data_IF_258789067724
#
_entry.id   IF_258789067724
#
_cell.length_a   1.000
_cell.length_b   1.000
_cell.length_c   1.000
_cell.angle_alpha   90.00
_cell.angle_beta   90.00
_cell.angle_gamma   90.00
#
_symmetry.space_group_name_H-M   'P 1'
#
loop_
_entity.id
_entity.type
_entity.pdbx_description
1 polymer ?
#
# COMPACT_ATOMS: atom_id res chain seq x y z
N UNK A 1 10.06 -14.06 4.58
CA UNK A 1 10.11 -15.06 4.43
C UNK A 1 11.13 -16.23 4.63
N UNK A 2 10.77 -17.28 5.03
CA UNK A 2 11.47 -18.43 5.70
C UNK A 2 12.15 -19.24 4.55
N UNK A 3 13.55 -20.28 5.45
CA UNK A 3 14.10 -20.82 4.19
C UNK A 3 15.54 -20.22 3.61
N UNK A 4 15.68 -19.11 4.05
CA UNK A 4 17.14 -17.93 3.83
C UNK A 4 17.33 -17.41 4.79
N UNK A 5 17.29 -18.00 5.79
CA UNK A 5 18.35 -17.87 7.02
C UNK A 5 17.75 -16.68 7.72
N UNK A 6 18.09 -16.61 9.47
CA UNK A 6 17.93 -15.50 10.53
C UNK A 6 18.09 -14.11 9.96
N UNK A 7 18.94 -13.90 9.26
CA UNK A 7 19.35 -12.44 8.97
C UNK A 7 18.36 -11.96 7.64
N UNK A 8 18.44 -12.85 6.66
CA UNK A 8 17.19 -12.18 6.03
C UNK A 8 15.89 -12.50 6.89
N UNK A 9 15.29 -13.30 7.33
CA UNK A 9 14.05 -13.10 8.18
C UNK A 9 13.65 -12.19 8.78
N UNK A 10 14.68 -11.60 9.36
CA UNK A 10 15.00 -10.42 11.05
C UNK A 10 15.17 -8.98 10.10
N UNK A 11 15.71 -9.27 8.67
CA UNK A 11 15.66 -7.83 8.28
C UNK A 11 14.64 -6.46 8.48
N UNK A 12 13.79 -7.36 8.53
CA UNK A 12 12.36 -6.13 8.42
C UNK A 12 12.11 -5.54 9.66
N UNK A 13 12.62 -6.55 10.47
CA UNK A 13 12.56 -5.68 12.19
C UNK A 13 12.96 -4.36 12.21
N UNK A 14 11.79 -3.83 12.85
CA UNK A 14 11.67 -2.12 13.28
C UNK A 14 11.90 -1.72 12.02
N UNK A 15 11.76 -1.84 10.99
CA UNK A 15 11.63 -1.37 9.45
C UNK A 15 10.77 -2.23 8.63
N UNK A 16 9.64 -2.54 8.92
CA UNK A 16 8.09 -2.83 7.91
C UNK A 16 8.12 -1.51 7.01
N UNK A 17 8.46 -2.28 6.01
CA UNK A 17 8.17 -1.25 4.71
C UNK A 17 9.54 -0.69 4.19
N UNK A 18 10.48 -0.70 4.62
CA UNK A 18 11.87 -0.19 3.90
C UNK A 18 12.02 -0.97 2.76
N UNK A 19 12.42 -2.43 3.36
CA UNK A 19 13.18 -3.06 2.10
C UNK A 19 12.68 -3.85 1.32
N UNK A 20 11.08 -4.38 1.76
CA UNK A 20 10.29 -4.80 0.64
C UNK A 20 9.29 -3.64 -0.56
N UNK A 21 9.87 -2.54 0.19
CA UNK A 21 9.21 -1.41 -0.90
C UNK A 21 10.89 -1.33 -1.67
N UNK A 22 11.78 -1.36 -1.81
CA UNK A 22 13.05 -1.33 -2.13
C UNK A 22 13.28 -2.46 -2.97
N UNK A 23 12.65 -3.92 -2.32
CA UNK A 23 12.68 -5.03 -3.60
C UNK A 23 11.68 -4.99 -4.44
N UNK A 24 10.66 -4.46 -3.89
CA UNK A 24 9.57 -4.69 -5.38
C UNK A 24 9.65 -3.55 -6.23
N UNK A 25 10.45 -2.01 -5.50
CA UNK A 25 11.28 -1.48 -7.11
C UNK A 25 11.70 -1.35 -8.00
N UNK A 26 12.80 -2.35 -7.17
CA UNK A 26 14.27 -3.08 -7.80
C UNK A 26 13.63 -4.71 -9.04
N UNK A 27 12.94 -5.01 -8.14
CA UNK A 27 12.32 -6.15 -9.63
C UNK A 27 11.17 -5.47 -10.23
N UNK A 28 10.56 -4.47 -9.81
CA UNK A 28 9.75 -3.37 -11.44
C UNK A 28 10.55 -3.35 -12.40
N UNK A 29 11.91 -2.75 -12.22
CA UNK A 29 13.04 -1.76 -12.87
C UNK A 29 13.45 -3.00 -13.62
N UNK A 30 14.12 -4.07 -12.99
CA UNK A 30 14.19 -5.67 -13.32
C UNK A 30 13.36 -6.26 -14.52
N UNK A 31 12.09 -6.21 -14.46
CA UNK A 31 11.21 -6.91 -15.29
C UNK A 31 11.02 -6.08 -16.21
N UNK A 32 11.00 -4.61 -16.12
CA UNK A 32 10.81 -3.42 -17.04
C UNK A 32 11.89 -3.27 -18.30
N UNK A 33 13.07 -3.89 -17.86
CA UNK A 33 14.24 -4.07 -19.02
C UNK A 33 14.32 -5.06 -19.92
N UNK A 34 13.27 -6.54 -19.85
CA UNK A 34 12.91 -7.46 -20.31
C UNK A 34 12.24 -7.13 -21.69
N UNK A 35 13.13 -7.71 -22.97
CA UNK A 35 11.94 -6.89 -24.29
C UNK A 35 10.64 -7.50 -24.46
N UNK A 36 9.85 -7.93 -23.82
CA UNK A 36 8.71 -8.57 -23.89
C UNK A 36 7.61 -7.80 -22.88
N UNK A 37 8.48 -6.76 -21.92
CA UNK A 37 7.72 -6.00 -20.94
C UNK A 37 7.57 -4.67 -21.38
N UNK A 38 6.40 -4.02 -21.21
CA UNK A 38 6.10 -2.58 -21.59
C UNK A 38 6.46 -1.91 -20.14
N UNK A 39 7.49 -1.35 -19.87
CA UNK A 39 8.59 -0.47 -18.76
C UNK A 39 7.18 0.80 -18.31
N UNK A 40 6.81 1.30 -19.44
CA UNK A 40 5.91 2.58 -18.82
C UNK A 40 4.42 2.26 -18.34
N UNK A 41 4.02 0.60 -18.69
CA UNK A 41 2.73 -0.02 -17.76
C UNK A 41 3.49 -0.71 -17.10
N UNK A 42 3.91 -0.54 -16.12
CA UNK A 42 3.63 -1.52 -14.70
C UNK A 42 2.44 -1.10 -14.15
N UNK A 43 2.34 -1.68 -13.26
CA UNK A 43 1.15 -1.33 -11.99
C UNK A 43 1.20 -2.07 -10.90
N UNK A 44 1.14 -1.90 -10.09
CA UNK A 44 1.04 -2.70 -8.95
C UNK A 44 -0.53 -2.57 -8.24
N UNK A 45 -0.54 -3.77 -7.54
CA UNK A 45 -2.09 -3.97 -6.88
C UNK A 45 -1.51 -4.87 -5.12
N UNK A 46 -2.23 -4.28 -4.44
CA UNK A 46 -2.33 -4.99 -3.10
C UNK A 46 -3.47 -4.79 -2.05
N UNK A 47 -3.52 -5.50 -1.28
CA UNK A 47 -4.54 -5.96 -0.14
C UNK A 47 -4.00 -6.36 1.27
N UNK A 48 -4.63 -5.36 2.73
CA UNK A 48 -3.90 -4.79 3.68
C UNK A 48 -2.58 -4.76 3.74
N UNK A 49 -1.65 -5.48 4.31
CA UNK A 49 -0.08 -5.00 4.33
C UNK A 49 0.33 -4.95 2.52
N UNK A 50 -0.19 -5.80 1.23
CA UNK A 50 -0.28 -5.13 0.26
C UNK A 50 -0.64 -3.84 -0.10
N UNK A 51 -1.64 -3.61 0.42
CA UNK A 51 -2.18 -2.39 0.10
C UNK A 51 -1.34 -1.37 0.75
N UNK A 52 -0.72 -1.44 1.79
CA UNK A 52 0.56 -0.42 2.28
C UNK A 52 1.45 -0.90 1.61
N UNK A 53 2.33 -1.63 0.90
CA UNK A 53 3.11 -2.22 -0.28
C UNK A 53 2.72 -1.00 -1.82
N UNK A 54 1.75 -1.19 -2.41
CA UNK A 54 1.10 -0.89 -3.37
C UNK A 54 1.40 1.08 -3.09
N UNK A 55 0.70 1.33 -1.68
CA UNK A 55 0.93 2.61 -1.98
C UNK A 55 2.55 2.76 -1.70
N UNK A 56 3.28 2.19 -0.79
CA UNK A 56 4.56 2.82 -0.68
C UNK A 56 5.56 2.94 -1.98
N UNK A 57 5.45 1.36 -2.86
CA UNK A 57 5.67 1.41 -3.90
C UNK A 57 5.59 2.64 -5.06
N UNK A 58 4.69 3.30 -5.13
CA UNK A 58 3.81 3.99 -6.24
C UNK A 58 4.55 5.62 -5.64
N UNK A 59 4.39 5.80 -4.42
CA UNK A 59 5.12 6.68 -3.61
C UNK A 59 6.46 6.82 -3.73
N UNK A 60 7.07 6.34 -3.46
CA UNK A 60 8.95 6.10 -3.70
C UNK A 60 9.16 5.47 -4.65
N UNK A 61 8.45 5.03 -5.87
CA UNK A 61 9.35 4.23 -6.89
C UNK A 61 9.57 5.15 -8.13
N UNK A 62 8.88 6.52 -7.85
CA UNK A 62 9.67 7.54 -8.78
C UNK A 62 9.61 7.50 -10.26
N UNK A 63 8.72 7.05 -11.14
CA UNK A 63 8.34 6.57 -12.53
C UNK A 63 8.49 5.05 -12.62
N UNK A 64 8.81 4.27 -11.90
CA UNK A 64 8.80 3.21 -11.75
C UNK A 64 7.04 2.48 -12.15
N UNK A 65 6.46 2.90 -11.33
CA UNK A 65 5.03 2.12 -11.43
C UNK A 65 4.01 3.49 -12.12
N UNK A 66 3.26 3.39 -13.10
CA UNK A 66 2.16 4.21 -13.77
C UNK A 66 0.90 4.31 -12.97
N UNK A 67 0.77 2.95 -12.01
CA UNK A 67 -0.81 3.06 -11.40
C UNK A 67 0.09 2.23 -10.48
N UNK A 68 -0.94 2.61 -8.75
CA UNK A 68 -1.75 1.36 -7.90
C UNK A 68 -2.73 1.43 -7.25
N UNK A 69 -3.57 0.06 -7.34
CA UNK A 69 -4.47 -0.27 -6.51
C UNK A 69 -4.27 -0.40 -5.18
N UNK A 70 -4.56 0.52 -3.98
CA UNK A 70 -4.36 -0.13 -2.83
C UNK A 70 -5.50 -0.37 -1.73
N UNK A 71 -5.63 -1.75 -1.50
CA UNK A 71 -6.94 -2.03 -0.90
C UNK A 71 -6.66 -2.17 0.87
N UNK A 72 -7.76 -1.13 1.48
CA UNK A 72 -7.79 -1.80 2.74
C UNK A 72 -6.40 -1.54 3.60
N UNK A 73 -5.37 -0.57 2.86
CA UNK A 73 -3.60 -0.33 3.54
C UNK A 73 -4.25 -0.11 5.09
N UNK A 74 -2.74 -0.58 5.72
CA UNK A 74 -2.36 -0.15 7.17
C UNK A 74 -1.58 1.51 6.08
N UNK A 75 -2.03 2.76 6.51
CA UNK A 75 -0.96 4.10 6.27
C UNK A 75 0.05 4.43 7.18
N UNK A 76 -0.07 3.74 8.03
CA UNK A 76 1.31 4.20 9.24
C UNK A 76 0.82 3.04 10.08
N UNK A 77 1.70 2.42 10.76
CA UNK A 77 1.83 1.17 11.57
C UNK A 77 1.06 1.62 12.96
N UNK A 78 1.32 3.23 13.27
CA UNK A 78 0.70 3.56 14.96
C UNK A 78 -0.68 3.32 14.74
N UNK A 79 -1.48 2.89 13.98
CA UNK A 79 -2.93 2.94 13.36
C UNK A 79 -3.44 1.44 13.22
N UNK A 80 -2.35 0.33 13.84
CA UNK A 80 -2.44 -0.75 13.49
C UNK A 80 -2.42 -1.68 15.24
N UNK A 81 -2.92 -2.91 15.11
CA UNK A 81 -3.00 -3.33 16.45
C UNK A 81 -1.33 -3.33 17.05
N UNK A 82 -1.46 -3.40 18.26
CA UNK A 82 -0.06 -3.37 19.04
C UNK A 82 0.39 -4.90 18.93
N UNK A 83 -0.57 -5.99 19.15
CA UNK A 83 0.10 -7.48 19.39
C UNK A 83 1.02 -7.57 18.06
N UNK A 84 0.35 -7.34 16.80
CA UNK A 84 0.92 -7.92 16.15
C UNK A 84 2.17 -6.25 15.40
N UNK A 85 2.19 -4.99 16.01
CA UNK A 85 2.68 -3.98 15.52
C UNK A 85 3.65 -4.04 16.26
N UNK A 86 3.89 -4.22 17.05
CA UNK A 86 4.81 -4.27 18.24
C UNK A 86 5.92 -5.03 18.26
N UNK A 87 5.46 -6.65 17.63
CA UNK A 87 6.09 -7.40 17.46
C UNK A 87 7.30 -7.29 16.57
N UNK A 88 6.93 -6.48 15.43
CA UNK A 88 8.00 -6.18 14.90
C UNK A 88 8.76 -5.08 14.56
N UNK A 89 7.44 -3.94 15.18
CA UNK A 89 8.22 -2.15 15.22
C UNK A 89 8.90 -1.96 16.25
N UNK A 90 8.43 -2.45 17.36
CA UNK A 90 8.74 -2.42 19.01
C UNK A 90 8.12 -1.17 19.57
N UNK A 91 7.67 -0.85 20.51
CA UNK A 91 7.12 0.85 20.77
C UNK A 91 7.53 1.84 19.94
N UNK A 92 6.25 2.79 19.96
CA UNK A 92 6.54 3.75 19.08
C UNK A 92 6.93 4.77 19.23
N UNK A 93 7.22 5.06 21.03
CA UNK A 93 8.29 5.90 21.63
C UNK A 93 9.76 5.61 21.15
N UNK A 94 9.99 4.40 21.23
CA UNK A 94 11.50 4.08 20.82
C UNK A 94 12.00 3.87 19.80
N UNK A 95 10.92 3.53 19.05
CA UNK A 95 11.35 3.66 17.16
C UNK A 95 10.28 4.66 16.45
N UNK A 96 10.11 5.58 17.12
CA UNK A 96 9.63 7.02 16.16
C UNK A 96 9.88 6.67 14.62
N UNK A 97 11.06 6.18 14.07
CA UNK A 97 11.92 7.08 13.05
C UNK A 97 11.11 5.64 12.05
N UNK A 98 11.27 4.15 12.58
CA UNK A 98 10.44 3.47 11.99
C UNK A 98 8.99 3.50 11.70
N UNK A 99 8.67 3.53 12.32
CA UNK A 99 7.01 3.85 12.23
C UNK A 99 6.78 5.20 11.01
N UNK A 100 7.53 6.27 11.03
CA UNK A 100 6.91 7.28 10.63
C UNK A 100 7.56 7.33 8.71
N UNK A 101 8.79 7.27 8.67
CA UNK A 101 9.50 7.18 7.26
C UNK A 101 9.70 6.05 6.88
N UNK A 102 9.10 4.60 7.05
CA UNK A 102 7.99 3.58 6.31
C UNK A 102 6.99 3.57 6.16
N UNK A 103 6.04 4.81 6.24
CA UNK A 103 4.70 4.92 6.49
C UNK A 103 4.29 5.70 5.12
N UNK A 104 3.43 4.78 4.05
CA UNK A 104 3.29 5.82 3.11
C UNK A 104 2.52 6.79 3.02
N UNK A 105 1.93 7.17 4.21
CA UNK A 105 1.34 8.72 4.43
C UNK A 105 2.66 9.58 4.87
N UNK A 106 3.94 10.05 4.76
CA UNK A 106 4.79 10.24 4.72
C UNK A 106 5.50 10.50 3.24
N UNK A 107 5.05 10.04 2.62
CA UNK A 107 5.64 9.62 1.24
C UNK A 107 4.71 10.45 -0.12
N UNK A 108 3.30 10.99 0.21
CA UNK A 108 2.30 11.45 -0.44
C UNK A 108 2.98 12.50 -1.44
N UNK A 109 3.52 12.94 -1.27
CA UNK A 109 4.15 14.15 -2.37
C UNK A 109 4.71 13.56 -3.53
N UNK A 110 5.03 12.09 -3.11
CA UNK A 110 5.98 11.25 -4.17
C UNK A 110 5.39 10.62 -5.54
N UNK A 111 3.57 10.92 -5.24
CA UNK A 111 2.35 10.27 -6.17
C UNK A 111 3.04 11.16 -7.45
N UNK A 112 3.44 10.34 -8.29
CA UNK A 112 3.09 11.00 -9.86
C UNK A 112 2.19 10.10 -10.66
N UNK A 113 2.04 8.49 -10.05
CA UNK A 113 1.20 7.62 -11.30
C UNK A 113 -0.23 7.93 -10.71
N UNK A 114 -1.01 6.89 -10.97
CA UNK A 114 -2.58 7.12 -11.01
C UNK A 114 -3.17 6.16 -9.50
N UNK A 115 -3.28 6.76 -8.45
CA UNK A 115 -3.80 5.93 -7.19
C UNK A 115 -5.32 5.50 -7.02
N UNK A 116 -5.52 4.51 -7.06
CA UNK A 116 -6.82 3.87 -6.48
C UNK A 116 -7.00 3.56 -5.20
N UNK A 117 -7.66 4.37 -4.06
CA UNK A 117 -7.87 3.85 -2.76
C UNK A 117 -9.00 3.15 -2.37
N UNK A 118 -8.89 2.16 -2.01
CA UNK A 118 -10.17 1.13 -1.37
C UNK A 118 -10.20 0.49 -0.14
N UNK A 119 -11.18 0.60 0.27
CA UNK A 119 -11.61 0.30 2.18
C UNK A 119 -13.46 0.22 1.74
N UNK A 120 -13.59 -0.80 2.84
CA UNK A 120 -14.32 -0.89 4.04
C UNK A 120 -14.72 -0.26 5.27
N UNK A 121 -15.82 0.64 5.55
CA UNK A 121 -16.34 1.27 6.09
C UNK A 121 -16.48 0.76 7.66
N UNK A 122 -16.74 -0.12 8.03
CA UNK A 122 -16.62 -1.44 8.50
C UNK A 122 -15.49 -2.14 8.85
N UNK A 123 -14.38 -1.59 8.49
CA UNK A 123 -13.34 -2.50 8.72
C UNK A 123 -12.68 -3.13 9.95
N UNK A 124 -12.60 -3.89 10.78
CA UNK A 124 -12.18 -4.14 12.33
C UNK A 124 -11.03 -4.55 12.65
N UNK A 125 -10.14 -5.08 11.44
CA UNK A 125 -8.79 -5.28 11.18
C UNK A 125 -7.95 -4.00 11.20
N UNK A 126 -8.14 -3.64 9.93
CA UNK A 126 -6.92 -2.04 9.47
C UNK A 126 -8.47 -1.41 9.53
N UNK A 127 -8.32 -0.38 10.55
CA UNK A 127 -9.52 0.47 10.89
C UNK A 127 -9.40 1.49 9.58
N UNK A 128 -10.27 2.01 9.33
CA UNK A 128 -11.10 2.68 8.29
C UNK A 128 -10.03 4.04 8.31
N UNK A 129 -9.62 4.72 9.74
CA UNK A 129 -8.85 5.60 9.83
C UNK A 129 -7.92 5.56 8.92
N UNK A 130 -7.23 4.62 8.65
CA UNK A 130 -6.29 4.56 7.82
C UNK A 130 -6.20 5.18 6.49
N UNK A 131 -7.24 4.95 5.89
CA UNK A 131 -7.62 5.49 4.45
C UNK A 131 -7.96 6.99 4.64
N UNK A 132 -8.51 7.69 5.18
CA UNK A 132 -9.16 9.10 5.58
C UNK A 132 -7.88 9.73 5.73
N UNK A 133 -7.15 9.02 6.98
CA UNK A 133 -6.17 9.87 7.62
C UNK A 133 -5.03 9.60 5.80
N UNK A 134 -4.39 8.67 4.85
CA UNK A 134 -3.99 9.47 4.13
C UNK A 134 -4.69 9.88 3.16
N UNK A 135 -5.80 9.80 3.15
CA UNK A 135 -7.18 10.91 1.84
C UNK A 135 -6.62 12.21 2.13
N UNK A 136 -6.65 11.95 3.82
CA UNK A 136 -6.50 13.95 3.99
C UNK A 136 -5.30 14.24 3.68
N UNK A 137 -4.01 13.60 3.31
CA UNK A 137 -2.34 13.76 3.74
C UNK A 137 -2.49 13.96 2.21
N UNK A 138 -3.33 13.35 1.34
CA UNK A 138 -3.10 13.36 -0.19
C UNK A 138 -3.64 14.89 -0.51
N UNK A 139 -4.89 14.99 -0.03
CA UNK A 139 -5.62 16.20 -0.48
C UNK A 139 -4.94 17.82 0.05
N UNK A 140 -3.92 17.61 1.48
CA UNK A 140 -3.44 18.99 1.64
C UNK A 140 -2.08 19.07 0.67
N UNK A 141 -1.89 17.75 0.35
CA UNK A 141 -0.56 17.58 -0.80
C UNK A 141 -0.75 17.88 -2.11
N UNK A 142 -2.00 18.52 -2.75
CA UNK A 142 -2.95 18.66 -3.72
C UNK A 142 -2.77 17.68 -4.83
N UNK A 143 -2.44 16.56 -4.44
CA UNK A 143 -2.49 14.97 -5.15
C UNK A 143 -3.84 14.68 -5.66
N UNK A 144 -4.10 14.31 -6.80
CA UNK A 144 -5.27 13.85 -7.44
C UNK A 144 -4.98 12.01 -7.21
N UNK A 145 -5.99 11.59 -7.17
CA UNK A 145 -6.23 10.34 -6.45
C UNK A 145 -7.77 9.89 -6.54
N UNK A 146 -7.83 8.77 -6.97
CA UNK A 146 -9.87 7.84 -6.76
C UNK A 146 -9.57 6.99 -5.70
N UNK A 147 -10.98 7.28 -5.00
CA UNK A 147 -10.98 6.47 -3.80
C UNK A 147 -12.62 5.98 -3.77
N UNK A 148 -12.88 4.64 -3.43
CA UNK A 148 -14.07 4.02 -3.21
C UNK A 148 -14.27 3.34 -2.29
N UNK A 149 -15.31 3.43 -1.27
CA UNK A 149 -15.32 3.30 0.07
C UNK A 149 -16.73 2.51 -0.36
N UNK A 150 -16.49 1.12 1.14
CA UNK A 150 -18.07 0.60 0.82
C UNK A 150 -18.47 0.30 2.07
N UNK A 151 -19.94 1.43 2.53
CA UNK A 151 -20.36 1.16 3.38
C UNK A 151 -20.47 -0.20 4.11
N UNK A 152 -20.31 -0.01 5.50
CA UNK A 152 -20.27 -0.82 6.55
C UNK A 152 -19.57 -2.37 5.98
N UNK A 153 -18.70 -2.72 5.14
CA UNK A 153 -18.01 -3.74 4.79
C UNK A 153 -17.06 -4.19 5.95
N UNK A 154 -16.32 -5.01 6.35
CA UNK A 154 -15.25 -5.26 6.54
C UNK A 154 -13.89 -5.58 5.73
N UNK A 155 -13.07 -6.01 6.58
CA UNK A 155 -11.85 -6.30 5.86
C UNK A 155 -11.94 -6.96 4.61
N UNK A 156 -12.70 -7.85 4.23
CA UNK A 156 -12.83 -8.53 3.49
C UNK A 156 -13.65 -8.03 2.07
N UNK A 157 -14.04 -7.10 2.35
CA UNK A 157 -15.27 -6.05 1.10
C UNK A 157 -15.94 -7.40 0.44
N UNK A 158 -17.36 -7.78 1.33
CA UNK A 158 -17.53 -9.03 0.26
C UNK A 158 -19.41 -8.78 0.94
N UNK A 159 -19.99 -9.70 0.26
CA UNK A 159 -21.62 -9.80 0.63
C UNK A 159 -22.50 -8.91 -0.65
N UNK A 160 -23.36 -9.41 -0.82
CA UNK A 160 -24.27 -9.14 -2.24
C UNK A 160 -23.43 -8.74 -3.61
N UNK A 161 -23.77 -8.08 -4.01
CA UNK A 161 -22.62 -7.90 -5.31
C UNK A 161 -21.59 -7.19 -5.03
N UNK A 162 -21.19 -7.06 -3.85
CA UNK A 162 -20.20 -6.18 -3.14
C UNK A 162 -18.77 -6.60 -4.14
N UNK A 163 -18.20 -7.80 -4.08
CA UNK A 163 -17.23 -8.38 -4.65
C UNK A 163 -17.11 -8.02 -5.89
N UNK A 164 -17.96 -8.20 -7.27
CA UNK A 164 -18.50 -7.70 -8.76
C UNK A 164 -17.69 -6.98 -8.58
N UNK A 165 -18.52 -5.86 -7.90
CA UNK A 165 -18.42 -4.27 -8.02
C UNK A 165 -17.22 -3.62 -7.86
N UNK A 166 -16.35 -4.17 -7.00
CA UNK A 166 -14.95 -4.21 -6.54
C UNK A 166 -14.29 -4.71 -7.27
N UNK A 167 -14.10 -6.00 -8.49
CA UNK A 167 -13.31 -6.49 -9.24
C UNK A 167 -13.39 -5.50 -10.38
N UNK A 168 -14.80 -5.49 -10.49
CA UNK A 168 -15.18 -4.37 -11.98
C UNK A 168 -14.63 -2.95 -11.53
N UNK A 169 -14.55 -2.45 -10.58
CA UNK A 169 -14.01 -1.26 -10.33
C UNK A 169 -12.24 -1.22 -10.46
N UNK A 170 -11.86 -1.97 -10.33
CA UNK A 170 -10.57 -2.20 -10.01
C UNK A 170 -10.10 -2.86 -11.37
N UNK A 171 -10.94 -3.21 -12.21
CA UNK A 171 -10.29 -4.04 -13.51
C UNK A 171 -10.74 -2.50 -14.48
N UNK A 172 -11.63 -1.86 -14.28
CA UNK A 172 -11.77 -0.77 -15.15
C UNK A 172 -10.93 0.52 -15.00
N UNK A 173 -9.94 0.58 -13.39
CA UNK A 173 -9.47 1.58 -13.25
C UNK A 173 -8.08 0.83 -13.82
N UNK A 174 -7.51 -0.36 -13.69
CA UNK A 174 -6.65 -0.90 -14.42
C UNK A 174 -6.63 -0.81 -16.16
N UNK A 175 -7.58 -1.10 -16.82
CA UNK A 175 -8.00 -0.56 -18.43
C UNK A 175 -7.65 0.99 -18.36
N UNK A 176 -8.38 2.09 -17.78
CA UNK A 176 -7.99 3.24 -18.21
C UNK A 176 -6.60 3.89 -17.88
N UNK A 177 -5.78 3.10 -17.41
CA UNK A 177 -4.47 3.68 -16.47
C UNK A 177 -3.16 2.89 -16.89
N UNK A 178 -3.64 1.50 -17.59
CA UNK A 178 -2.33 0.99 -18.17
C UNK A 178 -2.76 0.50 -19.52
#
# INVERSE_FOLDING_TARGET
>A
TGARGEEFKKMTYGELGKYETIDQIEAAQFFGNLDYIDKERIGIFGWSYGGFMAANCLFQGNDVFSMAISVAPVTNWRFYDTVYTERYMGLPQDNAKGYDQNSPITHVDGLKGKFLLVHGTGDDNVHFQNSIELAERLIQSNKQFDMQFYPDKNHGIYGGNTRIHLFNKMTDFIRENL
#
